data_IF_115428128111
#
_entry.id   IF_115428128111
#
_cell.length_a   1.000
_cell.length_b   1.000
_cell.length_c   1.000
_cell.angle_alpha   90.00
_cell.angle_beta   90.00
_cell.angle_gamma   90.00
#
_symmetry.space_group_name_H-M   'P 1'
#
loop_
_entity.id
_entity.type
_entity.pdbx_description
1 polymer ?
#
# COMPACT_ATOMS: atom_id res chain seq x y z
N UNK A 1 -32.80 2.97 9.26
CA UNK A 1 -33.30 1.45 8.10
C UNK A 1 -33.92 1.51 7.99
N UNK A 2 -34.88 1.39 8.85
CA UNK A 2 -36.56 0.79 8.79
C UNK A 2 -37.85 1.92 8.09
N UNK A 3 -37.30 2.95 7.60
CA UNK A 3 -38.04 3.58 6.87
C UNK A 3 -37.73 2.97 5.54
N UNK A 4 -36.86 2.66 5.28
CA UNK A 4 -36.61 2.21 3.80
C UNK A 4 -36.76 0.77 3.29
N UNK A 5 -37.01 0.26 4.10
CA UNK A 5 -37.05 -1.20 4.31
C UNK A 5 -38.23 -1.34 4.30
N UNK A 6 -39.09 -0.23 4.98
CA UNK A 6 -40.39 -0.25 4.74
C UNK A 6 -41.17 0.39 3.60
N UNK A 7 -40.60 0.63 2.79
CA UNK A 7 -41.20 1.22 1.29
C UNK A 7 -40.95 0.50 0.43
N UNK A 8 -39.55 -0.39 1.02
CA UNK A 8 -39.31 -1.66 -0.64
C UNK A 8 -39.52 -3.07 -0.14
N UNK A 9 -40.08 -2.99 0.97
CA UNK A 9 -40.39 -4.41 1.73
C UNK A 9 -39.37 -5.14 1.39
N UNK A 10 -37.97 -5.07 1.64
CA UNK A 10 -36.80 -5.44 1.25
C UNK A 10 -36.79 -5.82 2.61
N UNK A 11 -36.60 -7.37 3.63
CA UNK A 11 -36.09 -7.39 4.40
C UNK A 11 -34.82 -7.85 4.54
N UNK A 12 -34.08 -8.02 5.94
CA UNK A 12 -32.85 -8.56 5.96
C UNK A 12 -33.21 -10.27 5.61
N UNK A 13 -33.57 -11.14 5.68
CA UNK A 13 -33.55 -12.23 5.39
C UNK A 13 -34.09 -12.23 3.81
N UNK A 14 -34.60 -11.28 3.21
CA UNK A 14 -34.39 -11.75 1.74
C UNK A 14 -33.35 -11.74 1.15
N UNK A 15 -32.80 -10.03 1.58
CA UNK A 15 -31.64 -10.19 0.95
C UNK A 15 -30.12 -11.67 1.17
N UNK A 16 -30.39 -11.51 2.51
CA UNK A 16 -29.38 -13.11 2.74
C UNK A 16 -29.79 -14.40 1.94
N UNK A 17 -31.36 -14.25 1.85
CA UNK A 17 -31.37 -15.72 1.10
C UNK A 17 -31.01 -15.36 -0.31
N UNK A 18 -31.05 -13.69 -1.15
CA UNK A 18 -30.85 -13.85 -2.23
C UNK A 18 -29.43 -14.11 -2.64
N UNK A 19 -28.61 -13.63 -1.81
CA UNK A 19 -27.07 -13.65 -1.35
C UNK A 19 -26.86 -14.94 -1.78
N UNK A 20 -27.38 -15.78 -1.01
CA UNK A 20 -26.84 -16.97 -1.25
C UNK A 20 -27.19 -17.75 -2.11
N UNK A 21 -28.47 -17.79 -2.98
CA UNK A 21 -28.54 -18.00 -4.06
C UNK A 21 -27.56 -17.33 -5.13
N UNK A 22 -27.13 -16.16 -5.23
CA UNK A 22 -26.33 -15.53 -6.39
C UNK A 22 -24.71 -16.79 -5.98
N UNK A 23 -24.03 -16.70 -4.30
CA UNK A 23 -23.32 -17.50 -4.10
C UNK A 23 -23.34 -18.96 -4.87
N UNK A 24 -24.01 -19.68 -4.95
CA UNK A 24 -24.30 -20.82 -5.35
C UNK A 24 -24.32 -21.34 -7.04
N UNK A 25 -24.96 -19.83 -7.65
CA UNK A 25 -25.81 -19.72 -9.04
C UNK A 25 -24.52 -20.24 -9.70
N UNK A 26 -24.24 -21.47 -10.72
CA UNK A 26 -23.27 -21.70 -11.74
C UNK A 26 -23.74 -21.32 -12.68
N UNK A 27 -25.19 -21.22 -13.35
CA UNK A 27 -25.29 -20.53 -14.76
C UNK A 27 -24.75 -20.01 -15.35
N UNK A 28 -25.54 -20.18 -16.51
CA UNK A 28 -25.72 -18.56 -17.71
C UNK A 28 -25.67 -17.73 -16.88
N UNK A 29 -24.42 -16.57 -17.51
CA UNK A 29 -24.53 -15.67 -17.09
C UNK A 29 -24.16 -15.54 -15.39
N UNK A 30 -23.72 -16.40 -14.70
CA UNK A 30 -23.01 -16.48 -13.44
C UNK A 30 -21.61 -15.64 -13.70
N UNK A 31 -21.17 -14.99 -13.04
CA UNK A 31 -20.20 -14.35 -12.85
C UNK A 31 -19.32 -14.68 -11.38
N UNK A 32 -18.06 -15.32 -11.58
CA UNK A 32 -17.33 -15.24 -10.45
C UNK A 32 -16.87 -14.52 -9.36
N UNK A 33 -17.12 -13.10 -9.96
CA UNK A 33 -16.58 -12.08 -8.78
C UNK A 33 -17.85 -11.67 -7.96
N UNK A 34 -19.13 -12.08 -9.35
CA UNK A 34 -20.43 -11.56 -7.71
C UNK A 34 -21.10 -13.21 -6.82
N UNK A 35 -20.23 -14.21 -7.43
CA UNK A 35 -20.57 -15.12 -6.22
C UNK A 35 -19.15 -14.84 -5.13
N UNK A 36 -18.10 -14.52 -5.37
CA UNK A 36 -16.84 -14.07 -4.12
C UNK A 36 -17.84 -12.76 -3.87
N UNK A 37 -18.24 -11.91 -4.07
CA UNK A 37 -19.02 -10.78 -3.72
C UNK A 37 -20.41 -11.10 -2.71
N UNK A 38 -20.96 -11.65 -3.33
CA UNK A 38 -22.03 -12.47 -2.45
C UNK A 38 -21.73 -13.08 -1.25
N UNK A 39 -20.59 -13.67 -0.67
CA UNK A 39 -19.69 -14.68 0.06
C UNK A 39 -18.97 -13.54 1.28
N UNK A 40 -18.37 -12.84 0.81
CA UNK A 40 -17.86 -11.78 1.45
C UNK A 40 -18.93 -11.03 2.02
N UNK A 41 -20.25 -10.41 1.72
CA UNK A 41 -21.05 -9.81 2.62
C UNK A 41 -21.86 -10.68 3.24
N UNK A 42 -22.00 -12.03 3.16
CA UNK A 42 -22.67 -12.91 3.86
C UNK A 42 -21.73 -13.42 4.80
N UNK A 43 -20.39 -13.49 4.77
CA UNK A 43 -19.33 -13.37 5.53
C UNK A 43 -19.21 -12.19 6.88
N UNK A 44 -19.39 -11.23 6.13
CA UNK A 44 -19.25 -9.50 7.24
C UNK A 44 -20.59 -9.65 7.97
N UNK A 45 -22.02 -10.19 7.37
CA UNK A 45 -23.15 -10.05 8.27
C UNK A 45 -22.85 -11.26 9.45
N UNK A 46 -22.07 -12.03 9.07
CA UNK A 46 -21.86 -13.41 10.47
C UNK A 46 -21.18 -13.30 11.04
N UNK A 47 -19.96 -11.84 11.07
CA UNK A 47 -18.86 -11.15 11.60
C UNK A 47 -17.65 -12.58 11.53
N UNK A 48 -17.82 -13.16 10.18
CA UNK A 48 -16.24 -13.80 9.97
C UNK A 48 -15.48 -12.51 9.58
N UNK A 49 -15.27 -11.84 8.72
CA UNK A 49 -14.71 -10.58 8.59
C UNK A 49 -14.87 -9.57 9.21
N UNK A 50 -14.22 -9.29 9.90
CA UNK A 50 -13.56 -7.63 10.07
C UNK A 50 -12.39 -6.59 9.60
N UNK A 51 -13.34 -5.52 9.49
CA UNK A 51 -12.41 -4.46 8.46
C UNK A 51 -11.53 -4.23 9.88
N UNK A 52 -10.19 -4.45 8.73
CA UNK A 52 -8.77 -4.11 9.48
C UNK A 52 -8.48 -2.39 9.49
N UNK A 53 -9.41 -1.24 10.34
CA UNK A 53 -9.59 -0.47 10.99
C UNK A 53 -8.65 0.05 12.07
N UNK A 54 -7.76 0.12 12.24
CA UNK A 54 -6.63 0.71 13.09
C UNK A 54 -7.82 1.37 14.46
N UNK A 55 -7.53 0.76 15.37
CA UNK A 55 -8.24 1.26 16.82
C UNK A 55 -6.99 2.26 16.92
N UNK A 56 -7.11 3.32 16.45
CA UNK A 56 -6.28 4.89 17.17
C UNK A 56 -7.59 5.59 18.06
N UNK A 57 -7.86 4.15 19.15
CA UNK A 57 -8.62 4.84 20.43
C UNK A 57 -7.53 5.68 21.18
N UNK A 58 -7.64 6.70 20.94
CA UNK A 58 -7.13 7.83 21.94
C UNK A 58 -5.37 8.15 21.45
N UNK A 59 -5.14 8.66 20.07
CA UNK A 59 -3.98 9.34 20.57
C UNK A 59 -3.39 10.08 20.99
N UNK A 60 -3.13 10.67 22.92
CA UNK A 60 -3.09 11.49 23.07
C UNK A 60 -2.14 12.82 22.10
N UNK A 61 -2.09 13.49 21.74
CA UNK A 61 -1.26 14.81 20.75
C UNK A 61 -0.67 15.02 22.24
N UNK A 62 0.64 14.70 23.12
CA UNK A 62 1.36 15.42 23.34
C UNK A 62 2.29 16.48 22.69
N UNK A 63 2.14 18.15 22.88
CA UNK A 63 2.62 18.90 22.47
C UNK A 63 3.78 18.78 23.22
N UNK A 64 4.90 18.60 22.72
CA UNK A 64 6.04 19.04 23.43
C UNK A 64 6.48 20.58 23.25
N UNK A 65 6.67 21.00 24.34
CA UNK A 65 7.24 22.97 24.17
C UNK A 65 9.11 22.30 23.85
N UNK A 66 8.95 23.03 22.29
CA UNK A 66 10.72 22.72 22.50
C UNK A 66 10.74 24.57 22.73
N UNK A 67 12.11 24.26 23.78
CA UNK A 67 12.74 25.50 24.24
C UNK A 67 12.75 26.82 22.71
N UNK A 68 13.00 27.81 22.86
CA UNK A 68 13.67 28.49 22.14
C UNK A 68 15.05 28.25 21.87
N UNK A 69 15.99 28.62 20.85
CA UNK A 69 17.09 28.23 20.63
C UNK A 69 17.91 29.43 21.21
N UNK A 70 18.74 29.05 22.36
CA UNK A 70 19.55 30.14 23.76
C UNK A 70 20.61 30.65 22.62
N UNK A 71 20.35 31.98 22.68
CA UNK A 71 21.50 32.66 21.47
C UNK A 71 22.74 31.97 21.87
N UNK A 72 23.52 31.88 21.13
CA UNK A 72 24.92 31.27 20.85
C UNK A 72 25.54 32.23 21.98
N UNK A 73 25.71 31.39 23.18
CA UNK A 73 26.93 32.19 24.07
C UNK A 73 27.93 33.05 23.02
N UNK A 74 28.44 34.18 23.12
CA UNK A 74 29.62 34.65 22.70
C UNK A 74 30.52 33.77 23.43
N UNK A 75 31.35 33.59 22.62
CA UNK A 75 32.75 32.40 22.52
C UNK A 75 33.57 33.16 22.82
N UNK A 76 34.29 33.07 24.50
CA UNK A 76 35.45 34.04 24.21
C UNK A 76 36.25 33.97 23.24
N UNK A 77 36.62 35.10 22.33
CA UNK A 77 37.44 35.16 21.54
C UNK A 77 38.81 34.15 21.84
N UNK A 78 39.29 33.29 20.27
CA UNK A 78 40.72 32.52 20.67
C UNK A 78 41.70 33.16 21.15
N UNK A 79 42.22 33.39 22.66
CA UNK A 79 42.93 34.08 23.15
C UNK A 79 44.58 32.99 22.18
N UNK A 80 45.20 34.17 21.50
CA UNK A 80 46.01 33.79 20.49
C UNK A 80 47.19 32.92 21.07
N UNK A 81 47.14 31.53 21.21
CA UNK A 81 48.65 30.60 21.26
C UNK A 81 48.41 29.89 19.71
N UNK A 82 49.17 30.50 19.26
CA UNK A 82 50.97 30.09 18.16
C UNK A 82 50.90 28.48 17.95
N UNK A 83 50.35 28.23 16.90
CA UNK A 83 51.53 26.70 16.33
C UNK A 83 51.86 25.67 16.67
N UNK A 84 51.03 25.20 16.12
CA UNK A 84 51.35 23.33 15.65
C UNK A 84 51.11 23.52 14.56
N UNK A 85 51.71 22.86 13.41
CA UNK A 85 51.72 21.90 12.05
C UNK A 85 52.29 20.36 12.61
N UNK A 86 50.71 19.80 12.49
CA UNK A 86 51.01 18.22 12.19
C UNK A 86 49.77 17.77 11.40
N UNK A 87 50.68 17.17 10.41
CA UNK A 87 50.52 16.16 9.29
C UNK A 87 48.78 15.36 9.13
N UNK A 88 48.96 16.12 7.53
CA UNK A 88 47.73 15.36 7.12
C UNK A 88 48.00 14.08 6.29
N UNK A 89 47.60 12.84 6.34
CA UNK A 89 47.54 11.48 5.94
C UNK A 89 47.61 11.57 4.26
N UNK A 90 48.95 10.59 3.58
CA UNK A 90 48.24 10.59 2.43
C UNK A 90 47.12 9.81 2.19
N UNK A 91 46.82 10.74 0.74
CA UNK A 91 45.53 9.75 0.21
C UNK A 91 45.68 8.63 -0.74
N UNK A 92 44.46 7.87 -0.67
CA UNK A 92 44.87 6.45 -1.20
C UNK A 92 44.71 6.28 -2.81
N UNK A 93 45.21 5.87 -3.70
CA UNK A 93 45.19 6.31 -5.26
C UNK A 93 44.04 5.56 -5.71
N UNK A 94 43.09 5.89 -6.42
CA UNK A 94 41.95 5.73 -7.22
C UNK A 94 42.55 4.36 -7.90
N UNK A 95 41.58 3.06 -7.79
CA UNK A 95 41.50 2.04 -8.44
C UNK A 95 39.96 2.25 -9.98
N UNK A 96 40.55 2.59 -10.99
CA UNK A 96 40.38 2.53 -12.12
C UNK A 96 40.12 0.99 -12.64
N UNK A 97 38.38 0.51 -12.95
CA UNK A 97 38.29 -0.56 -13.37
C UNK A 97 37.06 -0.85 -14.21
N UNK A 98 36.47 -0.51 -15.73
CA UNK A 98 36.19 -1.08 -16.80
C UNK A 98 35.07 -1.65 -16.60
N UNK A 99 33.79 -0.83 -17.55
CA UNK A 99 33.88 -1.48 -18.81
C UNK A 99 33.50 -2.83 -18.42
N UNK A 100 31.78 -3.15 -18.97
CA UNK A 100 30.98 -2.59 -19.80
C UNK A 100 29.48 -2.95 -19.90
N UNK A 101 28.15 -2.63 -20.71
CA UNK A 101 27.20 -2.56 -20.64
C UNK A 101 26.89 -3.68 -21.85
N UNK A 102 26.42 -5.25 -20.94
CA UNK A 102 26.03 -6.23 -22.08
C UNK A 102 24.79 -6.15 -22.18
N UNK A 103 24.05 -5.50 -23.82
CA UNK A 103 22.64 -5.60 -23.80
C UNK A 103 21.82 -6.59 -24.28
N UNK A 104 21.28 -7.57 -23.75
CA UNK A 104 20.22 -8.08 -23.85
C UNK A 104 18.72 -7.25 -24.31
N UNK A 105 18.22 -7.70 -25.34
CA UNK A 105 16.91 -6.88 -26.12
C UNK A 105 16.10 -8.11 -26.40
N UNK A 106 14.74 -7.47 -26.46
CA UNK A 106 14.07 -9.07 -25.89
C UNK A 106 13.56 -8.94 -27.69
N UNK A 107 12.90 -10.97 -27.64
CA UNK A 107 12.28 -10.94 -28.95
C UNK A 107 11.79 -12.36 -27.80
N UNK A 108 10.26 -12.99 -28.44
CA UNK A 108 9.32 -12.34 -29.40
C UNK A 108 8.19 -13.35 -29.18
N UNK A 109 7.02 -12.89 -28.88
CA UNK A 109 6.25 -13.42 -28.59
C UNK A 109 5.09 -14.14 -29.74
N UNK A 110 5.01 -15.42 -30.24
CA UNK A 110 3.88 -15.31 -31.15
C UNK A 110 2.72 -15.36 -30.88
N UNK A 111 1.31 -14.57 -31.59
CA UNK A 111 0.64 -14.57 -31.39
C UNK A 111 -0.69 -15.59 -31.61
N UNK A 112 -1.81 -15.76 -31.43
CA UNK A 112 -2.53 -16.87 -31.61
C UNK A 112 -2.88 -17.45 -33.18
N UNK A 113 -2.86 -18.29 -33.54
CA UNK A 113 -3.86 -19.09 -35.25
C UNK A 113 -5.01 -18.94 -34.71
N UNK A 114 -5.96 -18.22 -35.12
CA UNK A 114 -6.91 -17.62 -35.74
C UNK A 114 -6.92 -18.58 -37.32
N UNK A 115 -8.10 -19.10 -37.52
CA UNK A 115 -8.48 -20.27 -39.33
C UNK A 115 -9.91 -20.18 -38.99
N UNK A 116 -10.56 -19.23 -38.96
CA UNK A 116 -11.99 -19.55 -39.94
C UNK A 116 -11.71 -20.30 -41.28
N UNK A 117 -12.71 -20.76 -41.17
CA UNK A 117 -13.39 -21.34 -42.59
C UNK A 117 -14.31 -22.72 -42.89
N UNK A 118 -15.12 -21.58 -42.53
CA UNK A 118 -16.45 -21.63 -43.71
C UNK A 118 -16.93 -22.12 -44.67
N UNK A 119 -18.38 -22.61 -44.87
CA UNK A 119 -19.07 -23.14 -45.95
C UNK A 119 -18.98 -24.87 -45.96
#
# INVERSE_FOLDING_TARGET
MQERSERTQISADYVIQRLKEEAEYEGEGSCPMARVKALELLGKHVGMFWDRQQTVEHAEVVYVEVPPPQPAAMLPGPDGRDGEPHDMPPEKPVLAGAHGPDSGEPTDSPSPEEKDSTT
#
